data_IF_363236659199
#
_entry.id   IF_363236659199
#
_cell.length_a   1.000
_cell.length_b   1.000
_cell.length_c   1.000
_cell.angle_alpha   90.00
_cell.angle_beta   90.00
_cell.angle_gamma   90.00
#
_symmetry.space_group_name_H-M   'P 1'
#
loop_
_entity.id
_entity.type
_entity.pdbx_description
1 polymer ?
#
# COMPACT_ATOMS: atom_id res chain seq x y z
N UNK A 1 10.67 2.16 8.45
CA UNK A 1 8.90 1.63 7.97
C UNK A 1 9.47 0.13 7.76
N UNK A 2 8.17 -0.29 8.31
CA UNK A 2 8.01 -1.83 8.10
C UNK A 2 6.60 -2.32 7.36
N UNK A 3 6.69 -3.40 7.09
CA UNK A 3 5.63 -4.43 6.07
C UNK A 3 4.63 -3.96 6.80
N UNK A 4 3.16 -3.44 5.88
CA UNK A 4 1.91 -2.80 6.75
C UNK A 4 1.52 -1.53 6.73
N UNK A 5 2.18 -0.87 7.07
CA UNK A 5 2.67 0.55 7.43
C UNK A 5 2.29 1.37 6.26
N UNK A 6 1.39 2.39 6.67
CA UNK A 6 1.15 3.29 5.48
C UNK A 6 1.98 4.84 5.70
N UNK A 7 2.25 4.79 4.20
CA UNK A 7 3.35 6.13 3.83
C UNK A 7 2.67 7.30 3.11
N UNK A 8 3.28 7.86 2.90
CA UNK A 8 2.85 8.99 1.57
C UNK A 8 4.04 9.04 0.59
N UNK A 9 3.34 8.67 -0.82
CA UNK A 9 4.65 8.85 -1.45
C UNK A 9 4.10 10.34 -2.61
N UNK A 10 5.07 10.42 -2.52
CA UNK A 10 5.31 11.74 -3.97
C UNK A 10 5.74 11.62 -4.90
N UNK A 11 5.05 11.14 -6.05
CA UNK A 11 5.37 10.49 -7.63
C UNK A 11 5.74 11.80 -8.25
N UNK A 12 6.94 12.33 -8.57
CA UNK A 12 7.05 13.05 -10.05
C UNK A 12 6.25 12.68 -11.00
N UNK A 13 5.17 13.90 -11.69
CA UNK A 13 4.46 12.87 -12.80
C UNK A 13 3.23 13.59 -12.48
N UNK A 14 1.86 13.23 -12.91
CA UNK A 14 0.48 13.27 -12.85
C UNK A 14 -0.20 13.16 -11.56
N UNK A 15 0.53 12.94 -10.70
CA UNK A 15 -0.03 12.22 -9.13
C UNK A 15 0.66 13.64 -8.17
N UNK A 16 0.44 15.15 -8.58
CA UNK A 16 1.17 15.97 -7.71
C UNK A 16 0.91 16.51 -6.35
N UNK A 17 -0.31 15.59 -6.04
CA UNK A 17 -0.60 15.68 -4.56
C UNK A 17 0.00 14.13 -3.96
N UNK A 18 0.82 14.39 -2.56
CA UNK A 18 0.86 13.39 -1.99
C UNK A 18 0.31 11.91 -1.71
N UNK A 19 0.16 10.59 -1.85
CA UNK A 19 -0.57 9.86 -2.06
C UNK A 19 -0.41 8.65 -1.55
N UNK A 20 -1.30 8.26 0.11
CA UNK A 20 -1.25 7.13 0.92
C UNK A 20 -0.82 5.54 -0.07
N UNK A 21 -0.04 4.97 0.68
CA UNK A 21 0.73 3.91 0.03
C UNK A 21 0.82 2.59 0.54
N UNK A 22 0.57 1.63 0.90
CA UNK A 22 1.10 0.68 1.69
C UNK A 22 2.15 0.07 1.62
N UNK A 23 3.13 -0.61 3.02
CA UNK A 23 4.46 -1.07 2.91
C UNK A 23 4.41 -2.98 2.74
N UNK A 24 4.75 -3.21 1.79
CA UNK A 24 4.38 -4.37 1.20
C UNK A 24 5.78 -5.33 1.03
N UNK A 25 7.25 -4.84 0.64
CA UNK A 25 8.21 -5.17 1.55
C UNK A 25 8.71 -5.81 2.24
N UNK A 26 9.00 -7.05 2.53
CA UNK A 26 9.38 -7.68 3.81
C UNK A 26 10.24 -7.36 4.60
N UNK A 27 10.52 -6.86 5.78
CA UNK A 27 11.08 -6.36 6.92
C UNK A 27 12.42 -7.54 6.73
N UNK A 28 13.00 -8.33 6.42
CA UNK A 28 13.98 -9.01 5.74
C UNK A 28 14.92 -7.96 5.24
N UNK A 29 14.27 -7.18 4.31
CA UNK A 29 14.97 -5.92 3.30
C UNK A 29 14.57 -4.38 3.62
N UNK A 30 14.76 -4.57 5.23
CA UNK A 30 15.00 -3.27 5.44
C UNK A 30 16.16 -2.13 5.34
N UNK A 31 16.92 -2.94 4.84
CA UNK A 31 18.13 -1.95 4.61
C UNK A 31 18.10 -1.91 3.13
N UNK A 32 17.86 -1.58 2.09
CA UNK A 32 17.74 -1.35 0.90
C UNK A 32 17.04 -0.01 0.85
N UNK A 33 18.00 0.31 0.16
CA UNK A 33 17.83 2.00 -0.11
C UNK A 33 16.52 2.46 -0.90
N UNK A 34 15.44 1.51 -1.58
CA UNK A 34 14.40 1.34 -2.30
C UNK A 34 13.36 0.41 -1.21
N UNK A 35 11.94 0.82 -0.93
CA UNK A 35 10.46 -0.04 -0.82
C UNK A 35 9.37 -0.03 -1.60
N UNK A 36 9.33 -1.26 -1.79
CA UNK A 36 8.04 -1.44 -2.35
C UNK A 36 6.92 -1.56 -1.88
N UNK A 37 6.18 -0.70 -2.85
CA UNK A 37 4.89 -0.55 -1.97
C UNK A 37 3.53 -0.75 -3.41
N UNK A 38 2.17 -0.37 -2.69
CA UNK A 38 0.97 -0.52 -3.04
C UNK A 38 0.55 0.83 -2.81
N UNK A 39 -0.39 1.77 -3.56
CA UNK A 39 -0.60 2.72 -3.69
C UNK A 39 -2.09 2.13 -3.56
N UNK A 40 -2.77 3.50 -2.74
CA UNK A 40 -4.26 3.73 -1.89
C UNK A 40 -5.21 4.69 -2.82
N UNK A 41 -6.67 4.57 -2.99
CA UNK A 41 -7.27 5.28 -3.87
C UNK A 41 -8.48 5.44 -3.27
N UNK A 42 -9.24 6.50 -2.80
CA UNK A 42 -10.47 6.88 -2.38
C UNK A 42 -11.94 6.81 -3.53
N UNK A 43 -11.06 6.44 -4.70
CA UNK A 43 -12.29 6.15 -6.26
C UNK A 43 -12.51 4.85 -6.09
N UNK A 44 -13.55 4.84 -5.09
CA UNK A 44 -13.73 2.95 -5.07
C UNK A 44 -14.41 2.42 -6.28
N UNK A 45 -13.68 1.38 -6.68
CA UNK A 45 -14.10 0.57 -8.00
C UNK A 45 -14.24 -1.35 -7.43
N UNK A 46 -15.60 -1.65 -8.35
CA UNK A 46 -16.03 -3.23 -7.85
C UNK A 46 -14.68 -4.14 -8.70
N UNK A 47 -13.54 -3.96 -7.92
CA UNK A 47 -12.69 -5.32 -8.64
C UNK A 47 -12.31 -5.97 -7.65
N UNK A 48 -13.00 -7.04 -6.74
CA UNK A 48 -12.05 -7.77 -5.44
C UNK A 48 -11.12 -8.40 -5.56
N UNK A 49 -10.43 -8.83 -6.73
CA UNK A 49 -9.01 -8.80 -6.57
C UNK A 49 -7.76 -7.79 -7.13
N UNK A 50 -8.54 -6.53 -7.27
CA UNK A 50 -7.46 -5.68 -7.54
C UNK A 50 -7.98 -4.18 -6.37
N UNK A 51 -8.40 -4.75 -5.86
CA UNK A 51 -9.26 -3.42 -5.03
C UNK A 51 -9.67 -3.96 -3.43
N UNK A 52 -8.36 -4.24 -2.76
CA UNK A 52 -9.18 -4.31 -1.49
C UNK A 52 -9.63 -3.29 -0.28
N UNK A 53 -10.66 -3.23 0.10
CA UNK A 53 -11.70 -2.21 0.74
C UNK A 53 -10.57 -1.85 2.21
N UNK A 54 -10.34 -0.93 2.29
CA UNK A 54 -9.59 -0.47 3.79
C UNK A 54 -10.47 0.62 4.10
N UNK A 55 -11.47 0.31 5.63
CA UNK A 55 -12.07 1.60 6.22
C UNK A 55 -10.93 2.23 7.32
N UNK A 56 -11.62 3.72 7.26
CA UNK A 56 -11.02 5.28 8.62
C UNK A 56 -10.73 4.08 9.55
N UNK A 57 -9.57 4.00 9.91
CA UNK A 57 -9.08 3.87 11.82
C UNK A 57 -8.74 4.58 12.30
N UNK A 58 -7.90 4.97 13.44
CA UNK A 58 -7.07 5.16 14.48
C UNK A 58 -5.87 4.86 14.13
N UNK A 59 -5.77 3.51 14.07
CA UNK A 59 -4.33 2.85 13.73
C UNK A 59 -3.85 3.36 12.17
N UNK A 60 -4.59 3.28 11.16
CA UNK A 60 -4.36 3.28 10.00
C UNK A 60 -4.58 4.94 9.28
N UNK A 61 -5.04 5.44 10.61
CA UNK A 61 -5.17 7.17 10.20
C UNK A 61 -5.45 7.93 8.54
N UNK A 62 -6.60 6.83 8.30
CA UNK A 62 -6.99 7.21 6.80
C UNK A 62 -8.43 8.32 7.28
N UNK A 63 -8.56 9.08 6.60
CA UNK A 63 -10.02 9.71 6.83
C UNK A 63 -11.29 9.66 5.64
N UNK A 64 -11.16 8.27 4.97
CA UNK A 64 -12.16 8.11 3.96
C UNK A 64 -12.07 6.72 3.53
N UNK A 65 -12.54 5.97 3.34
CA UNK A 65 -13.13 4.71 3.10
C UNK A 65 -11.83 4.66 1.60
N UNK A 66 -10.81 3.74 1.30
CA UNK A 66 -10.28 3.85 0.74
C UNK A 66 -10.02 2.11 -0.10
N UNK A 67 -9.22 2.08 -0.78
CA UNK A 67 -8.61 0.80 -1.79
C UNK A 67 -7.55 0.70 -1.87
N UNK A 68 -6.46 -0.76 -1.68
CA UNK A 68 -5.32 -0.83 -1.74
C UNK A 68 -5.52 -1.32 -3.23
N UNK A 69 -4.68 -0.98 -4.38
CA UNK A 69 -4.55 -1.17 -5.31
C UNK A 69 -3.20 -2.09 -5.73
N UNK A 70 -4.07 -3.89 -5.67
CA UNK A 70 -2.65 -4.61 -5.99
C UNK A 70 -2.53 -4.56 -7.41
N UNK A 71 -2.59 -4.13 -8.46
CA UNK A 71 -2.04 -4.21 -9.87
C UNK A 71 -0.88 -2.84 -10.06
N UNK A 72 -1.29 -2.34 -8.66
CA UNK A 72 0.21 -0.78 -8.86
C UNK A 72 1.03 -0.73 -7.72
N UNK A 73 1.73 -2.03 -7.57
CA UNK A 73 2.82 -2.36 -7.36
C UNK A 73 4.08 -1.37 -7.46
N UNK A 74 4.69 -0.24 -6.85
CA UNK A 74 5.88 0.32 -7.21
C UNK A 74 6.67 0.43 -6.10
N UNK A 75 8.34 0.78 -6.58
CA UNK A 75 9.66 0.40 -5.95
C UNK A 75 10.18 1.72 -6.02
N UNK A 76 9.98 2.70 -5.41
CA UNK A 76 10.30 3.87 -4.73
C UNK A 76 11.92 4.00 -4.03
N UNK A 77 12.54 4.68 -4.44
CA UNK A 77 13.88 5.37 -3.20
C UNK A 77 13.14 6.15 -1.58
N UNK A 78 13.53 5.32 -0.63
CA UNK A 78 13.23 5.94 0.76
C UNK A 78 13.05 7.13 0.88
N UNK A 79 14.35 7.97 0.34
CA UNK A 79 13.93 9.74 0.79
C UNK A 79 13.03 9.97 0.02
N UNK A 80 11.92 9.66 -1.06
CA UNK A 80 10.80 10.05 -1.52
C UNK A 80 10.13 9.70 -0.64
N UNK A 81 9.79 9.07 0.57
CA UNK A 81 8.58 8.22 1.05
C UNK A 81 8.30 9.64 2.40
N UNK A 82 7.32 9.86 2.72
CA UNK A 82 7.28 10.47 3.87
C UNK A 82 6.67 9.76 5.22
N UNK A 83 6.99 10.05 6.06
CA UNK A 83 6.82 8.87 7.04
C UNK A 83 5.95 8.58 7.11
N UNK A 84 5.29 7.14 8.03
CA UNK A 84 4.77 5.72 8.17
C UNK A 84 3.73 7.26 9.13
N UNK A 85 2.66 7.10 9.01
CA UNK A 85 1.52 8.17 9.28
C UNK A 85 0.54 6.68 9.91
N UNK A 86 0.52 5.61 9.49
CA UNK A 86 -0.36 4.37 10.43
C UNK A 86 -0.17 3.19 9.64
N UNK A 87 -1.02 2.14 10.34
CA UNK A 87 -0.55 0.76 9.80
C UNK A 87 -1.78 0.35 9.91
N UNK A 88 -1.63 -1.31 8.73
CA UNK A 88 -3.21 -1.60 8.31
C UNK A 88 -3.23 -2.67 9.68
N UNK A 89 -4.74 -3.31 9.35
CA UNK A 89 -4.82 -3.95 10.17
C UNK A 89 -4.49 -5.59 9.57
N UNK A 90 -3.99 -6.42 10.43
CA UNK A 90 -3.68 -7.53 10.23
C UNK A 90 -4.37 -8.87 9.27
N UNK A 91 -5.31 -8.64 9.63
CA UNK A 91 -6.52 -9.43 8.44
C UNK A 91 -6.39 -8.79 6.87
N UNK A 92 -6.50 -7.28 6.87
CA UNK A 92 -6.61 -6.77 5.56
C UNK A 92 -5.54 -7.26 5.04
N UNK A 93 -4.28 -6.98 6.05
CA UNK A 93 -3.14 -7.23 5.08
C UNK A 93 -2.75 -9.05 5.10
N UNK A 94 -3.17 -9.43 5.37
CA UNK A 94 -3.36 -10.76 4.84
C UNK A 94 -3.86 -11.15 3.44
N UNK A 95 -5.68 -10.36 3.29
CA UNK A 95 -6.47 -10.42 2.37
C UNK A 95 -5.03 -9.88 0.88
N UNK A 96 -5.05 -8.36 1.36
CA UNK A 96 -3.96 -8.34 0.76
C UNK A 96 -2.42 -8.82 -0.13
N UNK A 97 -2.21 -9.79 0.93
CA UNK A 97 -1.07 -10.55 0.19
C UNK A 97 -1.46 -11.82 -0.82
N UNK A 98 -3.05 -12.42 -0.08
CA UNK A 98 -3.69 -13.22 -1.10
C UNK A 98 -4.12 -12.55 -2.31
N UNK A 99 -4.33 -11.25 -2.58
CA UNK A 99 -4.83 -11.07 -4.05
C UNK A 99 -3.30 -10.67 -4.82
N UNK A 100 -2.24 -10.15 -3.90
CA UNK A 100 -1.21 -10.09 -4.78
C UNK A 100 -0.42 -11.02 -5.22
N UNK A 101 -1.00 -12.33 -4.31
CA UNK A 101 -0.08 -14.14 -4.63
C UNK A 101 -0.80 -14.30 -5.97
N UNK A 102 -2.03 -14.10 -6.17
CA UNK A 102 -2.77 -14.11 -7.22
C UNK A 102 -2.73 -13.53 -8.29
N UNK A 103 -2.42 -12.34 -8.00
CA UNK A 103 -2.05 -11.60 -9.24
C UNK A 103 -0.55 -11.59 -10.00
N UNK A 104 0.42 -11.50 -9.43
CA UNK A 104 1.50 -12.40 -9.53
C UNK A 104 1.48 -13.44 -10.25
N UNK A 105 0.39 -14.53 -9.84
CA UNK A 105 0.48 -15.70 -10.39
C UNK A 105 1.43 -16.83 -9.63
N UNK A 106 1.72 -16.49 -8.26
CA UNK A 106 2.87 -16.95 -7.29
C UNK A 106 1.93 -18.31 -6.13
N UNK A 107 0.49 -17.79 -6.68
CA UNK A 107 -0.30 -18.86 -5.56
C UNK A 107 -1.49 -18.87 -6.99
N UNK A 108 -2.51 -20.02 -6.31
CA UNK A 108 -3.31 -20.56 -7.42
C UNK A 108 -4.95 -20.17 -6.41
#
# INVERSE_FOLDING_TARGET
MKRGDLVTIAMQGDFGKPRPALVIQADLFGELDSVTVLPLTSTLVEAPLLRVMVQPSADNGLHRPSQVMIDKAVTVRRDKLGPAFGHLDANILIQVERCLAIFLGIAK
#
